data_IF_480431890215
#
_entry.id   IF_480431890215
#
_cell.length_a   1.000
_cell.length_b   1.000
_cell.length_c   1.000
_cell.angle_alpha   90.00
_cell.angle_beta   90.00
_cell.angle_gamma   90.00
#
_symmetry.space_group_name_H-M   'P 1'
#
loop_
_entity.id
_entity.type
_entity.pdbx_description
1 polymer ?
#
# COMPACT_ATOMS: atom_id res chain seq x y z
N UNK A 1 14.46 -28.47 -23.06
CA UNK A 1 14.92 -27.14 -23.92
C UNK A 1 14.89 -26.50 -25.00
N UNK A 2 14.90 -27.94 -26.48
CA UNK A 2 14.56 -27.22 -27.76
C UNK A 2 13.43 -26.25 -27.75
N UNK A 3 12.24 -26.51 -27.28
CA UNK A 3 10.85 -25.70 -27.30
C UNK A 3 10.95 -24.44 -26.15
N UNK A 4 10.80 -23.28 -27.04
CA UNK A 4 10.85 -22.17 -26.30
C UNK A 4 9.37 -22.43 -25.52
N UNK A 5 9.75 -21.75 -24.19
CA UNK A 5 9.02 -21.35 -23.05
C UNK A 5 8.02 -20.28 -23.16
N UNK A 6 6.68 -20.20 -23.05
CA UNK A 6 6.16 -18.44 -23.12
C UNK A 6 6.31 -18.08 -22.11
N UNK A 7 6.78 -17.11 -21.85
CA UNK A 7 6.75 -16.20 -20.18
C UNK A 7 5.94 -14.76 -20.84
N UNK A 8 5.74 -14.69 -19.53
CA UNK A 8 4.50 -12.97 -19.80
C UNK A 8 5.04 -12.66 -18.12
N UNK A 9 5.98 -11.08 -18.54
CA UNK A 9 6.36 -10.26 -17.20
C UNK A 9 4.84 -9.98 -16.40
N UNK A 10 5.08 -10.23 -15.27
CA UNK A 10 4.12 -9.73 -13.68
C UNK A 10 4.70 -9.31 -12.89
N UNK A 11 3.50 -8.67 -12.25
CA UNK A 11 4.06 -7.92 -11.01
C UNK A 11 3.60 -9.26 -9.88
N UNK A 12 5.03 -9.17 -9.51
CA UNK A 12 5.69 -10.47 -8.49
C UNK A 12 5.34 -9.71 -6.70
N UNK A 13 6.19 -8.92 -6.24
CA UNK A 13 6.58 -8.33 -5.40
C UNK A 13 6.37 -7.02 -5.19
N UNK A 14 5.72 -6.61 -4.53
CA UNK A 14 6.03 -4.75 -4.54
C UNK A 14 6.67 -4.11 -3.23
N UNK A 15 8.09 -3.62 -3.61
CA UNK A 15 8.80 -2.99 -2.37
C UNK A 15 8.50 -1.94 -1.82
N UNK A 16 8.63 -1.71 -0.43
CA UNK A 16 7.81 -0.55 0.34
C UNK A 16 6.73 -0.69 1.12
N UNK A 17 5.78 -0.17 1.66
CA UNK A 17 4.69 -0.47 2.66
C UNK A 17 4.53 0.27 3.91
N UNK A 18 4.32 -0.35 5.08
CA UNK A 18 3.37 0.33 5.92
C UNK A 18 4.97 0.69 6.72
N UNK A 19 5.12 1.58 7.26
CA UNK A 19 6.25 2.26 7.95
C UNK A 19 6.30 1.32 9.09
N UNK A 20 7.38 1.13 9.74
CA UNK A 20 7.37 0.15 11.12
C UNK A 20 8.76 0.58 11.76
N UNK A 21 9.04 1.00 12.81
CA UNK A 21 10.25 1.11 13.56
C UNK A 21 10.74 -0.58 13.93
N UNK A 22 11.50 -0.57 14.53
CA UNK A 22 13.16 -1.62 14.63
C UNK A 22 12.24 -2.96 15.60
N UNK A 23 11.32 -2.59 16.78
CA UNK A 23 10.42 -3.53 16.90
C UNK A 23 9.14 -3.66 16.51
N UNK A 24 8.67 -3.64 14.93
CA UNK A 24 7.82 -3.73 13.94
C UNK A 24 6.21 -3.17 14.03
N UNK A 25 6.43 -2.30 15.43
CA UNK A 25 5.37 -1.33 15.23
C UNK A 25 5.16 -0.34 14.39
N UNK A 26 3.98 -0.09 14.06
CA UNK A 26 3.73 1.02 12.75
C UNK A 26 3.77 2.50 13.65
N UNK A 27 3.42 3.56 13.06
CA UNK A 27 2.76 4.86 14.23
C UNK A 27 1.64 4.89 14.68
N UNK A 28 0.85 3.73 14.46
CA UNK A 28 -0.40 3.49 15.89
C UNK A 28 0.16 2.84 16.92
N UNK A 29 0.44 2.83 18.02
CA UNK A 29 0.54 2.27 19.34
C UNK A 29 0.10 0.80 19.21
N UNK A 30 0.39 -0.09 19.12
CA UNK A 30 -0.19 -1.96 19.48
C UNK A 30 -0.53 -2.16 17.90
N UNK A 31 0.10 -1.81 17.00
CA UNK A 31 -0.21 -1.96 15.64
C UNK A 31 0.79 -2.73 14.72
N UNK A 32 1.29 -3.33 14.72
CA UNK A 32 2.22 -4.13 13.96
C UNK A 32 2.12 -4.67 12.77
N UNK A 33 3.32 -4.52 11.52
CA UNK A 33 3.37 -4.93 10.45
C UNK A 33 4.62 -5.92 10.35
N UNK A 34 4.32 -7.15 9.51
CA UNK A 34 5.19 -7.98 9.32
C UNK A 34 5.65 -8.52 8.47
N UNK A 35 6.60 -8.81 7.61
CA UNK A 35 6.61 -9.14 5.96
C UNK A 35 6.52 -8.09 4.98
N UNK A 36 6.36 -8.91 3.93
CA UNK A 36 5.58 -8.08 2.75
C UNK A 36 4.47 -6.98 3.22
N UNK A 37 4.06 -6.82 4.37
CA UNK A 37 3.04 -5.70 4.64
C UNK A 37 3.77 -4.19 5.39
N UNK A 38 5.05 -4.70 5.34
CA UNK A 38 6.17 -3.28 5.82
C UNK A 38 7.14 -2.71 4.46
N UNK A 39 7.17 -1.62 5.06
CA UNK A 39 8.35 -1.22 3.64
C UNK A 39 9.09 -2.07 3.58
N UNK A 40 9.92 -2.81 4.26
CA UNK A 40 11.32 -3.33 4.69
C UNK A 40 12.44 -2.75 4.58
N UNK A 41 13.62 -3.81 4.53
CA UNK A 41 14.83 -3.28 3.83
C UNK A 41 15.55 -3.76 3.00
N UNK A 42 14.41 -4.07 1.50
CA UNK A 42 15.08 -4.21 0.31
C UNK A 42 15.34 -3.38 0.10
N UNK A 43 14.59 -1.85 0.34
CA UNK A 43 15.52 -0.61 -0.47
C UNK A 43 14.74 -0.53 -1.74
N UNK A 44 15.36 0.09 -2.95
CA UNK A 44 14.92 -0.08 -4.39
C UNK A 44 14.17 -1.25 -5.32
N UNK A 45 14.82 -2.47 -4.63
CA UNK A 45 15.13 -3.88 -5.59
C UNK A 45 15.33 -4.89 -4.70
N UNK A 46 14.07 -5.81 -4.40
CA UNK A 46 14.53 -6.79 -3.82
C UNK A 46 15.32 -7.76 -4.30
N UNK A 47 16.26 -8.79 -3.17
CA UNK A 47 17.37 -9.75 -4.06
C UNK A 47 16.50 -10.96 -4.13
N UNK A 48 16.59 -11.71 -5.10
CA UNK A 48 15.62 -13.04 -5.07
C UNK A 48 15.87 -14.00 -3.73
N UNK A 49 14.99 -14.91 -3.13
CA UNK A 49 14.83 -15.06 -2.31
C UNK A 49 15.17 -14.24 -0.63
N UNK A 50 15.07 -12.93 -0.90
CA UNK A 50 15.14 -12.37 0.59
C UNK A 50 13.91 -11.88 1.18
N UNK A 51 12.54 -11.79 0.48
CA UNK A 51 11.20 -11.51 1.41
C UNK A 51 11.18 -12.79 1.81
N UNK A 52 10.99 -13.98 1.43
CA UNK A 52 10.65 -15.05 2.75
C UNK A 52 11.45 -14.98 3.79
N UNK A 53 12.88 -14.67 3.70
CA UNK A 53 13.93 -14.49 4.63
C UNK A 53 13.37 -13.08 5.66
N UNK A 54 12.94 -12.42 5.28
CA UNK A 54 12.46 -11.28 6.10
C UNK A 54 10.86 -11.38 6.41
N UNK A 55 10.23 -12.05 6.06
CA UNK A 55 9.51 -11.98 6.67
C UNK A 55 9.42 -13.85 7.78
N UNK A 56 10.25 -14.78 7.65
CA UNK A 56 10.58 -15.70 8.93
C UNK A 56 11.44 -14.93 9.66
N UNK A 57 12.23 -13.77 9.16
CA UNK A 57 13.00 -13.11 10.46
C UNK A 57 12.35 -12.03 11.49
N UNK A 58 11.09 -11.45 11.09
CA UNK A 58 10.13 -10.49 11.38
C UNK A 58 9.29 -11.35 12.55
N UNK A 59 8.76 -12.41 11.75
CA UNK A 59 7.90 -13.70 12.52
C UNK A 59 8.43 -14.35 13.74
N UNK A 60 9.66 -14.89 13.67
CA UNK A 60 10.32 -15.77 14.41
C UNK A 60 11.40 -15.21 15.25
N UNK A 61 12.15 -13.96 15.13
CA UNK A 61 13.01 -13.42 15.91
C UNK A 61 12.65 -12.19 16.53
N UNK A 62 12.27 -11.09 15.52
CA UNK A 62 11.61 -10.21 16.17
C UNK A 62 10.60 -10.03 16.94
N UNK A 63 9.41 -10.41 16.50
CA UNK A 63 7.86 -10.72 16.80
C UNK A 63 7.57 -10.96 18.34
N UNK A 64 8.69 -12.28 18.66
CA UNK A 64 8.04 -12.65 19.95
C UNK A 64 8.37 -11.41 21.50
N UNK A 65 10.21 -10.88 20.71
CA UNK A 65 10.38 -10.02 21.55
C UNK A 65 9.31 -8.83 21.58
N UNK A 66 8.98 -7.92 20.48
CA UNK A 66 8.26 -7.36 20.56
C UNK A 66 7.01 -7.06 21.45
N UNK A 67 6.32 -8.28 20.98
CA UNK A 67 5.14 -8.91 21.88
C UNK A 67 5.53 -8.73 23.46
N UNK A 68 6.35 -9.57 23.84
CA UNK A 68 6.98 -9.29 25.17
C UNK A 68 7.01 -8.03 26.11
N UNK A 69 7.84 -7.05 25.24
CA UNK A 69 8.58 -5.87 25.34
C UNK A 69 6.73 -5.39 25.56
N UNK A 70 6.06 -5.20 24.20
CA UNK A 70 4.82 -4.21 24.11
C UNK A 70 3.81 -4.69 25.92
N UNK A 71 3.46 -5.84 25.82
CA UNK A 71 2.79 -6.22 26.85
C UNK A 71 3.41 -6.19 28.51
N UNK A 72 4.74 -6.20 28.27
CA UNK A 72 5.06 -6.36 29.53
C UNK A 72 4.33 -5.49 31.10
N UNK A 73 4.27 -4.72 30.54
CA UNK A 73 3.45 -3.69 31.80
C UNK A 73 2.04 -4.10 31.61
N UNK A 74 1.52 -5.03 31.10
CA UNK A 74 0.07 -4.86 30.77
C UNK A 74 -0.66 -6.60 31.63
N UNK A 75 0.61 -7.16 32.20
CA UNK A 75 0.48 -8.65 31.87
C UNK A 75 -0.57 -8.47 33.43
N UNK A 76 -0.49 -7.68 34.65
CA UNK A 76 -1.55 -7.48 35.41
C UNK A 76 -2.46 -6.73 35.06
N UNK A 77 -2.90 -6.20 34.47
CA UNK A 77 -3.81 -4.95 33.77
C UNK A 77 -4.90 -6.17 33.60
N UNK A 78 -6.48 -5.68 34.33
CA UNK A 78 -7.08 -6.03 33.66
C UNK A 78 -8.13 -6.44 32.60
N UNK A 79 -8.46 -7.12 31.86
CA UNK A 79 -8.91 -7.65 30.70
C UNK A 79 -10.12 -6.43 30.36
N UNK A 80 -9.78 -5.17 29.50
CA UNK A 80 -11.23 -4.58 29.22
C UNK A 80 -12.25 -5.53 28.69
N UNK A 81 -13.16 -4.81 29.34
CA UNK A 81 -14.52 -5.07 28.61
C UNK A 81 -14.69 -4.82 27.17
N UNK A 82 -15.96 -5.99 26.69
CA UNK A 82 -16.20 -5.11 25.49
C UNK A 82 -17.34 -4.04 25.43
N UNK A 83 -17.77 -3.87 26.39
CA UNK A 83 -18.92 -3.27 26.79
C UNK A 83 -18.36 -1.79 26.67
N UNK A 84 -17.45 -1.26 26.87
CA UNK A 84 -16.82 -0.22 26.47
C UNK A 84 -17.23 0.68 25.67
N UNK A 85 -17.44 2.24 25.18
CA UNK A 85 -17.75 3.05 24.55
C UNK A 85 -17.21 3.04 23.25
N UNK A 86 -15.73 2.59 23.25
CA UNK A 86 -15.02 2.56 21.87
C UNK A 86 -15.04 1.36 20.90
N UNK A 87 -15.58 0.47 21.56
CA UNK A 87 -16.18 -0.46 20.93
C UNK A 87 -17.21 -0.74 19.81
N UNK A 88 -18.36 0.02 20.55
CA UNK A 88 -19.86 0.69 20.23
C UNK A 88 -19.50 1.64 18.94
N UNK A 89 -18.62 2.80 18.98
CA UNK A 89 -17.71 3.71 18.11
C UNK A 89 -17.92 2.67 17.16
N UNK A 90 -16.52 1.71 17.15
CA UNK A 90 -15.69 1.08 16.18
C UNK A 90 -16.91 0.12 15.46
N UNK A 91 -17.77 -0.37 16.14
CA UNK A 91 -18.97 -0.94 15.49
C UNK A 91 -19.72 0.14 14.38
N UNK A 92 -20.31 1.25 15.13
CA UNK A 92 -20.91 1.98 14.37
C UNK A 92 -20.08 2.37 12.83
N UNK A 93 -19.39 2.33 13.35
CA UNK A 93 -18.16 2.77 12.20
C UNK A 93 -18.45 2.66 10.54
N UNK A 94 -18.33 1.08 11.13
CA UNK A 94 -17.43 0.12 9.98
C UNK A 94 -19.22 -0.37 9.66
N UNK A 95 -20.52 -0.08 10.70
CA UNK A 95 -21.81 -0.29 10.02
C UNK A 95 -22.23 0.81 9.08
N UNK A 96 -21.82 2.23 9.60
CA UNK A 96 -22.05 2.90 8.56
C UNK A 96 -21.21 3.22 7.47
N UNK A 97 -20.06 2.24 7.18
CA UNK A 97 -19.34 2.42 5.99
C UNK A 97 -20.19 0.84 5.26
N UNK A 98 -20.52 0.12 5.72
CA UNK A 98 -21.02 -0.96 5.00
C UNK A 98 -22.57 -0.16 4.45
N UNK A 99 -23.59 0.33 5.30
CA UNK A 99 -24.53 1.05 5.22
C UNK A 99 -24.04 1.65 3.59
N UNK A 100 -23.64 2.53 3.53
CA UNK A 100 -23.04 3.95 2.70
C UNK A 100 -22.59 3.18 1.56
N UNK A 101 -22.33 2.04 1.60
CA UNK A 101 -21.65 1.07 0.02
C UNK A 101 -22.95 0.57 -0.52
N UNK A 102 -24.09 -0.12 0.77
CA UNK A 102 -24.90 -0.88 0.37
C UNK A 102 -26.23 0.02 -0.33
N UNK A 103 -25.88 1.30 -0.09
CA UNK A 103 -26.90 2.29 -0.17
C UNK A 103 -26.59 3.24 -1.64
N UNK A 104 -25.49 3.19 -1.98
CA UNK A 104 -25.38 3.49 -3.14
C UNK A 104 -26.13 2.72 -5.00
N UNK A 105 -26.86 3.33 -5.31
CA UNK A 105 -27.56 2.39 -6.15
C UNK A 105 -27.25 2.78 -7.63
N UNK A 106 -25.87 2.57 -8.18
CA UNK A 106 -25.61 2.82 -9.56
C UNK A 106 -25.49 1.53 -10.56
N UNK A 107 -25.11 1.67 -11.52
CA UNK A 107 -24.87 0.58 -12.62
C UNK A 107 -23.67 -0.32 -12.72
N UNK A 108 -22.76 0.51 -12.77
CA UNK A 108 -21.46 -0.33 -12.10
C UNK A 108 -21.02 -1.36 -11.50
N UNK A 109 -20.97 -2.45 -11.74
CA UNK A 109 -20.51 -3.50 -10.69
C UNK A 109 -18.78 -3.29 -10.13
N UNK A 110 -18.54 -4.26 -9.27
CA UNK A 110 -17.12 -4.03 -8.54
C UNK A 110 -16.62 -4.42 -9.09
N UNK A 111 -16.32 -5.20 -10.25
CA UNK A 111 -15.49 -6.09 -11.15
C UNK A 111 -14.95 -5.07 -12.39
N UNK A 112 -16.13 -4.36 -12.56
CA UNK A 112 -16.01 -3.17 -13.57
C UNK A 112 -15.06 -1.98 -13.42
N UNK A 113 -15.10 -1.86 -11.85
CA UNK A 113 -14.75 -0.60 -11.53
C UNK A 113 -13.05 -1.10 -11.10
N UNK A 114 -12.79 -2.00 -10.73
CA UNK A 114 -11.68 -2.83 -10.77
C UNK A 114 -10.72 -2.72 -11.92
N UNK A 115 -11.84 -3.35 -12.63
CA UNK A 115 -10.80 -4.14 -14.31
C UNK A 115 -10.71 -2.18 -14.37
N UNK A 116 -10.78 -1.17 -14.56
CA UNK A 116 -10.56 -0.15 -15.03
C UNK A 116 -9.52 0.73 -13.97
N UNK A 117 -9.89 0.01 -12.68
CA UNK A 117 -8.45 0.37 -12.02
C UNK A 117 -7.61 0.08 -12.85
N UNK A 118 -7.16 -1.49 -12.79
CA UNK A 118 -6.06 -1.98 -13.14
C UNK A 118 -5.46 -1.94 -14.43
N UNK A 119 -6.55 -1.11 -15.18
CA UNK A 119 -5.55 -0.42 -16.82
C UNK A 119 -4.99 0.80 -16.64
N UNK A 120 -6.09 1.47 -15.41
CA UNK A 120 -5.11 2.79 -15.46
C UNK A 120 -3.49 2.48 -14.64
N UNK A 121 -3.92 2.01 -13.76
CA UNK A 121 -2.60 1.93 -13.21
C UNK A 121 -1.57 0.44 -14.03
N UNK A 122 -1.69 -0.04 -14.92
CA UNK A 122 -0.58 -0.44 -16.27
C UNK A 122 -0.36 0.34 -16.98
N UNK A 123 -1.29 0.91 -17.50
CA UNK A 123 -1.23 2.02 -18.43
C UNK A 123 -0.13 3.12 -17.79
N UNK A 124 -0.40 3.46 -17.18
CA UNK A 124 0.38 4.88 -16.53
C UNK A 124 1.37 4.78 -15.45
N UNK A 125 1.28 3.48 -14.57
CA UNK A 125 1.73 3.52 -13.51
C UNK A 125 2.51 1.95 -13.34
N UNK A 126 2.57 1.46 -14.55
CA UNK A 126 3.48 0.13 -14.87
C UNK A 126 4.68 0.82 -14.73
N UNK A 127 5.24 -0.61 -15.50
CA UNK A 127 6.89 -0.92 -15.41
C UNK A 127 7.98 0.65 -16.16
N UNK A 128 7.33 1.03 -17.44
CA UNK A 128 7.93 2.03 -17.81
C UNK A 128 6.94 3.74 -17.96
N UNK A 129 7.25 4.67 -16.63
CA UNK A 129 6.65 5.85 -16.22
C UNK A 129 6.88 6.88 -17.04
N UNK A 130 6.31 8.00 -17.13
CA UNK A 130 6.56 9.28 -17.33
C UNK A 130 5.60 10.08 -16.77
N UNK A 131 6.28 11.78 -16.48
CA UNK A 131 5.83 12.40 -15.94
C UNK A 131 4.18 12.76 -16.21
N UNK A 132 3.84 12.77 -17.76
CA UNK A 132 2.93 13.11 -17.79
C UNK A 132 2.18 11.89 -17.94
N UNK A 133 2.63 10.83 -18.03
CA UNK A 133 2.18 9.65 -17.57
C UNK A 133 0.98 9.53 -16.75
N UNK A 134 2.01 9.41 -15.61
CA UNK A 134 1.82 9.86 -13.97
C UNK A 134 0.43 10.62 -13.75
N UNK A 135 0.71 12.17 -13.99
CA UNK A 135 -0.16 13.18 -14.01
C UNK A 135 -1.62 12.45 -14.53
N UNK A 136 -1.72 12.08 -15.79
CA UNK A 136 -2.91 11.60 -16.29
C UNK A 136 -3.42 10.45 -15.90
N UNK A 137 -2.44 9.54 -15.04
CA UNK A 137 -2.94 8.25 -14.06
C UNK A 137 -3.68 8.81 -12.93
N UNK A 138 -3.17 9.44 -12.49
CA UNK A 138 -3.79 10.43 -10.79
C UNK A 138 -4.93 11.08 -11.43
N UNK A 139 -5.16 11.95 -12.54
CA UNK A 139 -6.58 12.18 -12.80
C UNK A 139 -7.69 11.18 -13.06
N UNK A 140 -7.07 10.49 -13.69
CA UNK A 140 -7.91 8.74 -13.79
C UNK A 140 -8.88 8.45 -12.81
N UNK A 141 -7.45 8.12 -11.92
CA UNK A 141 -7.87 7.09 -10.44
C UNK A 141 -8.57 8.29 -9.36
N UNK A 142 -8.53 9.60 -9.50
CA UNK A 142 -9.43 10.46 -8.83
C UNK A 142 -11.08 10.40 -9.75
N UNK A 143 -11.10 10.11 -10.89
CA UNK A 143 -12.46 10.06 -11.48
C UNK A 143 -13.10 8.37 -11.22
N UNK A 144 -12.12 6.95 -11.03
CA UNK A 144 -12.35 6.33 -10.43
C UNK A 144 -13.15 6.45 -9.38
N UNK A 145 -12.20 7.10 -8.43
CA UNK A 145 -12.89 7.05 -6.93
C UNK A 145 -14.23 7.69 -7.03
N UNK A 146 -14.52 8.67 -8.17
CA UNK A 146 -15.80 9.68 -8.12
C UNK A 146 -17.12 8.56 -8.66
N UNK A 147 -16.36 7.48 -9.57
CA UNK A 147 -17.34 6.58 -10.11
C UNK A 147 -17.64 5.86 -8.67
N UNK A 148 -16.46 5.32 -8.34
CA UNK A 148 -16.84 4.29 -6.57
C UNK A 148 -17.75 4.73 -6.38
N UNK A 149 -17.90 5.76 -5.80
CA UNK A 149 -18.98 6.34 -4.97
C UNK A 149 -20.20 7.31 -5.54
N UNK A 150 -20.26 6.84 -6.70
CA UNK A 150 -21.61 7.90 -7.40
C UNK A 150 -22.57 6.25 -8.43
N UNK A 151 -21.43 5.16 -8.68
CA UNK A 151 -21.72 4.23 -10.07
C UNK A 151 -21.59 2.72 -9.48
N UNK A 152 -21.17 3.04 -8.40
CA UNK A 152 -21.30 1.18 -7.26
C UNK A 152 -22.59 1.04 -7.60
N UNK A 153 -22.69 -0.32 -7.67
CA UNK A 153 -23.25 -1.42 -7.56
C UNK A 153 -23.64 -2.73 -6.77
N UNK A 154 -24.14 -3.08 -5.89
CA UNK A 154 -23.41 -4.33 -5.01
C UNK A 154 -24.78 -5.02 -4.91
N UNK A 155 -25.32 -5.93 -5.52
CA UNK A 155 -25.82 -7.27 -4.91
C UNK A 155 -26.28 -7.59 -4.01
N UNK A 156 -27.63 -8.19 -3.84
CA UNK A 156 -27.63 -9.41 -2.98
C UNK A 156 -27.74 -8.01 -1.54
N UNK A 157 -27.80 -8.33 0.04
CA UNK A 157 -28.25 -8.27 1.07
C UNK A 157 -27.19 -7.99 2.16
N UNK A 158 -27.26 -7.10 2.99
CA UNK A 158 -26.09 -6.57 4.01
C UNK A 158 -26.03 -7.77 5.45
N UNK A 159 -26.84 -8.46 5.65
CA UNK A 159 -27.12 -9.51 6.56
C UNK A 159 -26.32 -11.12 6.07
N UNK A 160 -25.27 -11.38 6.28
CA UNK A 160 -24.82 -13.10 6.39
C UNK A 160 -23.36 -12.31 5.05
N UNK A 161 -23.16 -13.33 4.48
CA UNK A 161 -21.77 -13.28 3.77
C UNK A 161 -22.54 -12.92 2.54
N UNK A 162 -22.10 -11.91 1.94
CA UNK A 162 -21.71 -10.92 0.46
C UNK A 162 -20.36 -10.70 -0.11
N UNK A 163 -20.04 -11.71 -1.06
CA UNK A 163 -18.88 -11.35 -1.48
C UNK A 163 -18.50 -10.01 -2.45
N UNK A 164 -19.34 -9.34 -2.91
CA UNK A 164 -19.66 -8.35 -3.58
C UNK A 164 -19.19 -7.24 -2.92
N UNK A 165 -19.94 -7.27 -1.27
CA UNK A 165 -19.16 -6.27 -0.38
C UNK A 165 -18.21 -6.66 -0.19
N UNK A 166 -17.71 -7.64 0.09
CA UNK A 166 -16.09 -7.61 0.64
C UNK A 166 -15.50 -7.17 -0.24
N UNK A 167 -15.15 -7.23 -1.76
CA UNK A 167 -14.79 -6.81 -2.89
C UNK A 167 -14.47 -5.22 -3.09
N UNK A 168 -16.38 -4.69 -2.96
CA UNK A 168 -16.23 -3.45 -2.56
C UNK A 168 -15.39 -2.55 -1.59
N UNK A 169 -15.43 -3.14 -0.29
CA UNK A 169 -14.34 -2.52 0.64
C UNK A 169 -12.88 -2.44 0.19
N UNK A 170 -12.28 -3.55 -0.13
CA UNK A 170 -11.15 -3.83 -0.61
C UNK A 170 -10.95 -2.65 -1.85
N UNK A 171 -11.72 -2.46 -3.01
CA UNK A 171 -11.94 -1.80 -3.85
C UNK A 171 -11.40 -0.71 -3.78
N UNK A 172 -12.35 -0.24 -2.68
CA UNK A 172 -11.64 1.33 -1.57
C UNK A 172 -10.12 1.26 -1.77
N UNK A 173 -10.11 0.80 -1.11
CA UNK A 173 -8.37 0.71 0.04
C UNK A 173 -7.01 0.55 -1.43
N UNK A 174 -7.90 0.02 -2.69
CA UNK A 174 -7.10 -0.22 -3.45
C UNK A 174 -6.88 0.85 -4.60
N UNK A 175 -8.20 1.73 -4.91
CA UNK A 175 -7.81 2.77 -5.09
C UNK A 175 -7.06 4.15 -4.71
N UNK A 176 -6.97 3.94 -2.80
CA UNK A 176 -5.82 4.58 -2.42
C UNK A 176 -5.02 4.46 -2.64
N UNK A 177 -4.74 2.91 -2.54
CA UNK A 177 -3.00 2.85 -2.98
C UNK A 177 -2.75 3.06 -4.06
N UNK A 178 -3.54 3.15 -5.21
CA UNK A 178 -2.81 3.24 -6.71
C UNK A 178 -2.79 4.74 -6.59
N UNK A 179 -4.11 5.28 -6.02
CA UNK A 179 -3.06 7.22 -5.83
C UNK A 179 -2.03 7.34 -5.49
N UNK A 180 -1.40 6.81 -4.11
CA UNK A 180 -0.43 6.89 -3.68
C UNK A 180 0.85 6.11 -4.39
N UNK A 181 0.81 5.57 -4.86
CA UNK A 181 1.38 4.85 -5.93
C UNK A 181 2.00 6.13 -6.56
N UNK A 182 1.00 6.19 -7.72
CA UNK A 182 1.41 7.74 -8.79
C UNK A 182 1.46 8.40 -8.19
N UNK A 183 1.47 8.85 -7.15
CA UNK A 183 1.58 10.42 -6.48
C UNK A 183 3.11 10.19 -6.03
N UNK A 184 3.73 8.89 -5.22
CA UNK A 184 5.38 8.42 -4.93
C UNK A 184 5.89 8.84 -6.19
N UNK A 185 5.39 8.05 -7.29
CA UNK A 185 6.44 7.48 -8.33
C UNK A 185 6.36 9.02 -9.20
N UNK A 186 5.51 9.75 -8.94
CA UNK A 186 5.37 11.24 -9.76
C UNK A 186 6.81 12.00 -9.35
N UNK A 187 6.57 11.85 -7.83
CA UNK A 187 7.41 12.80 -7.19
C UNK A 187 8.91 12.55 -7.02
N UNK A 188 9.34 10.95 -6.92
CA UNK A 188 10.92 10.42 -7.40
C UNK A 188 11.24 11.02 -8.93
N UNK A 189 12.41 11.79 -8.86
CA UNK A 189 12.94 12.33 -10.27
C UNK A 189 13.88 11.77 -10.24
N UNK A 190 14.00 9.91 -10.64
CA UNK A 190 15.34 9.16 -10.78
C UNK A 190 14.49 7.64 -11.47
N UNK A 191 15.61 7.23 -11.84
CA UNK A 191 15.24 5.81 -12.08
C UNK A 191 16.27 4.89 -11.48
N UNK A 192 15.47 4.03 -10.39
CA UNK A 192 16.07 3.28 -9.28
C UNK A 192 15.79 2.06 -8.77
N UNK A 193 15.93 1.15 -8.94
CA UNK A 193 15.27 -0.41 -8.68
C UNK A 193 14.05 -0.85 -9.83
N UNK A 194 12.82 -0.81 -8.39
CA UNK A 194 11.84 -1.09 -9.67
C UNK A 194 10.74 0.38 -9.90
N UNK A 195 11.09 1.05 -9.61
CA UNK A 195 11.07 2.51 -10.17
C UNK A 195 11.67 2.97 -11.16
N UNK A 196 11.10 3.11 -12.70
CA UNK A 196 11.40 3.43 -13.88
C UNK A 196 10.77 4.57 -14.29
N UNK A 197 11.57 5.35 -14.63
CA UNK A 197 10.78 7.20 -15.19
C UNK A 197 11.41 7.46 -16.82
N UNK A 198 10.81 7.24 -17.64
CA UNK A 198 11.60 7.01 -18.89
C UNK A 198 12.21 8.45 -19.30
N UNK A 199 12.38 9.28 -18.66
CA UNK A 199 13.01 10.58 -18.43
C UNK A 199 14.28 10.57 -18.04
N UNK A 200 14.53 9.27 -16.90
CA UNK A 200 15.65 9.61 -16.27
C UNK A 200 16.27 7.83 -16.56
N UNK A 201 16.60 8.14 -17.91
CA UNK A 201 17.69 7.33 -18.67
C UNK A 201 19.18 7.12 -18.62
N UNK A 202 19.96 6.68 -19.04
CA UNK A 202 21.22 6.70 -19.37
C UNK A 202 21.06 6.51 -20.75
N UNK A 203 22.50 6.81 -21.88
CA UNK A 203 22.48 7.13 -22.94
C UNK A 203 22.17 5.56 -23.67
N UNK A 204 22.39 4.83 -23.20
CA UNK A 204 22.40 3.40 -22.92
C UNK A 204 20.83 2.69 -22.67
N UNK A 205 20.11 3.78 -22.15
CA UNK A 205 19.12 3.52 -21.73
C UNK A 205 18.91 2.55 -20.27
N UNK A 206 19.48 2.70 -19.58
CA UNK A 206 20.06 2.10 -18.24
C UNK A 206 19.21 3.12 -17.36
N UNK A 207 18.19 2.56 -15.87
CA UNK A 207 17.99 3.28 -14.86
C UNK A 207 19.34 4.80 -14.66
N UNK A 208 18.80 5.38 -14.79
CA UNK A 208 19.75 6.83 -13.78
C UNK A 208 18.98 7.41 -12.85
N UNK A 209 19.98 6.85 -11.40
CA UNK A 209 19.94 7.53 -10.22
C UNK A 209 20.38 8.56 -9.49
N UNK A 210 19.67 9.08 -9.16
CA UNK A 210 20.00 10.46 -8.81
C UNK A 210 20.25 10.41 -6.71
N UNK A 211 21.48 10.12 -6.42
CA UNK A 211 21.46 9.78 -5.02
C UNK A 211 21.83 10.67 -4.35
N UNK A 212 22.30 12.14 -5.01
CA UNK A 212 22.27 13.17 -4.35
C UNK A 212 21.02 14.44 -3.46
N UNK A 213 20.09 13.87 -4.51
CA UNK A 213 18.67 14.15 -3.90
C UNK A 213 17.56 13.22 -3.52
N UNK A 214 17.85 12.01 -4.17
CA UNK A 214 16.70 10.91 -3.76
C UNK A 214 17.36 9.68 -2.75
N UNK A 215 18.82 9.59 -1.95
CA UNK A 215 19.31 8.78 -1.38
C UNK A 215 18.55 8.71 -0.08
N UNK A 216 17.07 8.93 -0.12
CA UNK A 216 16.10 8.58 1.33
C UNK A 216 14.88 7.60 1.21
N UNK A 217 14.29 6.97 1.50
CA UNK A 217 13.21 6.06 1.85
C UNK A 217 12.44 7.43 2.48
N UNK A 218 11.45 7.04 0.94
CA UNK A 218 9.80 8.31 0.98
C UNK A 218 8.96 7.76 1.89
N UNK A 219 8.69 8.44 3.27
CA UNK A 219 7.49 8.12 4.06
C UNK A 219 6.26 9.10 3.80
N UNK A 220 5.11 8.94 3.49
CA UNK A 220 3.73 9.28 3.20
C UNK A 220 2.76 9.30 4.37
N UNK A 221 2.97 10.71 4.81
CA UNK A 221 2.10 10.62 6.29
C UNK A 221 0.23 11.22 5.69
N UNK A 222 -0.34 10.17 5.94
CA UNK A 222 -2.04 10.60 5.99
C UNK A 222 -2.44 11.99 6.65
N UNK A 223 -3.04 12.88 5.83
CA UNK A 223 -3.73 13.90 6.48
C UNK A 223 -4.80 14.00 6.97
N UNK A 224 -5.31 12.71 7.48
CA UNK A 224 -6.83 12.82 7.59
C UNK A 224 -7.96 12.79 6.77
N UNK A 225 -7.69 12.97 5.37
CA UNK A 225 -8.66 12.44 4.28
C UNK A 225 -7.87 12.14 3.40
N UNK A 226 -8.83 11.93 2.61
CA UNK A 226 -8.33 11.15 1.35
C UNK A 226 -8.34 12.31 -0.22
N UNK A 227 -8.88 13.39 0.57
CA UNK A 227 -9.10 14.85 -0.54
C UNK A 227 -7.68 15.30 -0.57
N UNK A 228 -7.02 15.50 1.03
CA UNK A 228 -5.78 16.12 1.15
C UNK A 228 -4.65 15.35 0.39
N UNK A 229 -3.69 15.74 0.00
CA UNK A 229 -2.51 15.28 -0.25
C UNK A 229 -1.71 14.94 0.90
N UNK A 230 -1.10 13.70 0.75
CA UNK A 230 -0.62 13.15 1.77
C UNK A 230 1.41 14.41 1.81
N UNK A 231 1.84 14.10 3.45
CA UNK A 231 2.59 14.60 3.56
C UNK A 231 4.12 13.60 3.07
N UNK A 232 5.26 14.49 2.48
CA UNK A 232 6.38 13.38 2.25
C UNK A 232 7.05 13.78 3.55
N UNK A 233 7.33 12.91 4.62
CA UNK A 233 8.29 12.45 5.25
C UNK A 233 9.61 12.00 4.54
N UNK A 234 11.13 12.66 4.55
CA UNK A 234 11.88 11.85 4.17
C UNK A 234 12.26 11.00 5.60
N UNK A 235 12.43 9.96 5.50
CA UNK A 235 13.10 9.22 6.25
C UNK A 235 14.52 8.80 5.92
N UNK A 236 15.16 9.81 6.49
CA UNK A 236 16.87 9.58 5.91
C UNK A 236 17.80 8.36 7.36
N UNK A 237 17.03 7.27 7.00
CA UNK A 237 18.13 6.50 7.69
C UNK A 237 19.69 6.19 7.37
N UNK A 238 20.26 6.82 7.26
CA UNK A 238 22.10 6.77 7.54
C UNK A 238 22.06 5.88 8.33
N UNK A 239 21.76 5.77 9.26
CA UNK A 239 22.25 5.51 10.83
C UNK A 239 21.78 3.54 10.41
N UNK A 240 21.47 3.60 9.54
CA UNK A 240 21.22 2.00 9.42
C UNK A 240 21.99 1.33 8.24
N UNK A 241 22.57 2.15 7.66
CA UNK A 241 23.35 1.39 6.60
C UNK A 241 25.13 1.77 7.68
N UNK A 242 25.50 2.02 8.45
CA UNK A 242 26.74 2.47 8.94
C UNK A 242 26.76 1.38 10.07
N UNK A 243 26.15 0.39 9.98
CA UNK A 243 26.62 -1.09 11.51
C UNK A 243 28.29 -1.30 10.46
N UNK A 244 28.60 -1.41 11.87
CA UNK A 244 30.70 -2.00 11.76
C UNK A 244 30.09 -3.01 10.91
#
# INVERSE_FOLDING_TARGET
YKTPMMIFPAIHYTMGGIWVDYELMTSIPGLFAIGEANFSDHGANRLGASALMQGLADGYFVLPYTIQNYLSDQITVPRFSTDLPEFAEAEKAVQAKIDHLMNIKGKKSVDSIHKELGRVMWEYVGMGRTAEGLKEGLKRLKEIRKEFEKELFIPGEKEGMNVELDKAIRLYDFITMGELVAYDALNRNESCGGHFREEYQTEEGEAKRDDENYFYVACWEYQGSDEKEPVLLKAVSYTHLTLP
#
